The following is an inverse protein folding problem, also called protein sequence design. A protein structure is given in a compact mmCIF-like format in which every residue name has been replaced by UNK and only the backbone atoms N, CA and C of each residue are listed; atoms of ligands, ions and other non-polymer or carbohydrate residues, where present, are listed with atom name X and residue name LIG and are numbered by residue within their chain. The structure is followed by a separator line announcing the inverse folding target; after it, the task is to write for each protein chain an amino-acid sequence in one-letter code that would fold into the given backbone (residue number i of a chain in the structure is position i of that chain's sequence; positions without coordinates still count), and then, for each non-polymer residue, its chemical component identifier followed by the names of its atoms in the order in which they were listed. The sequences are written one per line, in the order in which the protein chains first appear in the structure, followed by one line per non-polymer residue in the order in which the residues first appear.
data_IF_604209234474
#
_entry.id   IF_604209234474
#
_cell.length_a   1.000
_cell.length_b   1.000
_cell.length_c   1.000
_cell.angle_alpha   90.00
_cell.angle_beta   90.00
_cell.angle_gamma   90.00
#
_symmetry.space_group_name_H-M   'P 1'
#
loop_
_entity.id
_entity.type
_entity.pdbx_description
1 polymer ?
#
# COMPACT_ATOMS: atom_id res chain seq x y z
N UNK A 1 -5.23 11.16 6.48
CA UNK A 1 -5.64 9.89 7.15
C UNK A 1 -4.54 8.83 7.70
N UNK A 2 -4.43 8.40 8.69
CA UNK A 2 -3.69 7.64 9.15
C UNK A 2 -3.89 5.73 8.81
N UNK A 3 -4.37 5.73 7.87
CA UNK A 3 -4.38 4.28 7.27
C UNK A 3 -4.37 3.86 6.15
N UNK A 4 -3.60 4.47 5.80
CA UNK A 4 -2.41 3.38 4.56
C UNK A 4 -2.02 4.58 3.82
N UNK A 5 -1.32 3.87 2.49
CA UNK A 5 -0.81 5.02 1.48
C UNK A 5 -2.34 5.43 0.59
N UNK A 6 -1.84 6.71 0.19
CA UNK A 6 -2.54 7.44 -0.75
C UNK A 6 -3.17 6.49 -2.03
N UNK A 7 -4.17 6.26 -2.15
CA UNK A 7 -4.83 5.90 -3.16
C UNK A 7 -4.29 5.73 -4.41
N UNK A 8 -4.56 7.13 -4.86
CA UNK A 8 -4.18 8.07 -6.09
C UNK A 8 -2.75 7.88 -6.80
N UNK A 9 -1.90 7.85 -5.74
CA UNK A 9 -0.72 7.66 -5.94
C UNK A 9 -0.23 6.44 -5.99
N UNK A 10 -0.80 5.29 -5.47
CA UNK A 10 -0.78 4.09 -5.35
C UNK A 10 -1.09 3.65 -7.11
N UNK A 11 -1.97 4.17 -7.46
CA UNK A 11 -2.68 3.55 -8.72
C UNK A 11 -2.62 4.06 -9.69
N UNK A 12 -1.75 5.42 -9.80
CA UNK A 12 -1.20 6.07 -10.92
C UNK A 12 0.22 5.72 -11.03
N UNK A 13 1.16 5.27 -9.80
CA UNK A 13 1.98 4.72 -10.14
C UNK A 13 1.98 2.97 -10.53
N UNK A 14 1.35 2.58 -10.52
CA UNK A 14 0.95 1.39 -11.04
C UNK A 14 0.75 1.22 -12.57
N UNK A 15 -0.50 2.25 -12.71
CA UNK A 15 -0.84 2.52 -14.10
C UNK A 15 0.40 2.74 -14.85
N UNK A 16 1.11 4.09 -14.68
CA UNK A 16 2.81 4.33 -14.86
C UNK A 16 3.61 3.58 -15.79
N UNK A 17 3.97 2.66 -14.33
CA UNK A 17 4.59 1.40 -14.31
C UNK A 17 4.18 0.33 -15.83
N UNK A 18 2.92 0.19 -15.73
CA UNK A 18 2.03 -1.16 -16.73
C UNK A 18 2.48 -0.58 -18.24
N UNK A 19 1.98 0.99 -17.80
CA UNK A 19 1.98 1.18 -19.52
C UNK A 19 3.77 1.44 -19.93
N UNK A 20 4.52 1.72 -18.85
CA UNK A 20 6.08 1.22 -19.21
C UNK A 20 6.75 -0.18 -19.22
N UNK A 21 5.99 -0.93 -19.39
CA UNK A 21 6.31 -2.32 -19.91
C UNK A 21 7.14 -2.68 -18.43
N UNK A 22 6.95 -2.29 -16.98
CA UNK A 22 7.78 -2.43 -16.24
C UNK A 22 7.43 -3.58 -15.53
N UNK A 23 8.12 -4.58 -15.29
CA UNK A 23 7.61 -6.01 -14.22
C UNK A 23 7.72 -4.76 -12.76
N UNK A 24 6.21 -4.81 -12.62
CA UNK A 24 5.96 -4.81 -10.89
C UNK A 24 5.89 -5.82 -9.84
N UNK A 25 5.97 -5.77 -8.78
CA UNK A 25 5.91 -6.95 -7.71
C UNK A 25 5.45 -5.79 -6.40
N UNK A 26 4.45 -5.69 -5.74
CA UNK A 26 3.69 -5.43 -4.55
C UNK A 26 4.05 -5.77 -3.22
N UNK A 27 4.10 -5.18 -1.96
CA UNK A 27 4.34 -5.60 -1.19
C UNK A 27 3.74 -4.38 -0.03
N UNK A 28 3.58 -5.02 1.33
CA UNK A 28 2.54 -4.27 2.16
C UNK A 28 3.63 -5.47 3.49
N UNK A 29 3.49 -4.51 4.58
CA UNK A 29 3.35 -4.81 6.11
C UNK A 29 2.23 -5.69 6.30
N UNK A 30 2.49 -6.94 6.73
CA UNK A 30 1.34 -7.82 7.12
C UNK A 30 1.33 -7.27 8.82
N UNK A 31 0.24 -5.99 9.10
CA UNK A 31 -0.14 -5.46 10.46
C UNK A 31 -1.15 -5.22 10.19
N UNK A 32 -1.72 -5.52 11.89
CA UNK A 32 -3.03 -4.39 11.90
C UNK A 32 -2.66 -2.93 12.01
N UNK A 33 -4.15 -1.92 11.91
CA UNK A 33 -4.15 -0.92 12.25
C UNK A 33 -5.31 -0.25 12.03
N UNK A 34 -6.11 0.71 12.88
CA UNK A 34 -7.18 1.40 12.68
C UNK A 34 -7.51 1.81 11.55
N UNK A 35 -8.71 1.70 10.95
CA UNK A 35 -8.58 2.28 9.78
C UNK A 35 -9.59 4.08 9.81
N UNK A 36 -9.58 4.89 9.27
CA UNK A 36 -10.33 6.25 9.31
C UNK A 36 -11.49 5.95 9.00
N UNK A 37 -12.80 6.83 9.31
CA UNK A 37 -14.16 6.73 8.42
C UNK A 37 -13.78 7.98 7.95
N UNK A 38 -13.24 8.01 6.50
CA UNK A 38 -13.24 9.16 5.89
C UNK A 38 -14.62 9.89 5.58
N UNK A 39 -15.85 9.39 5.80
CA UNK A 39 -17.23 9.98 5.49
C UNK A 39 -17.59 10.30 7.08
N UNK A 40 -17.07 10.73 8.33
CA UNK A 40 -17.36 11.40 9.40
C UNK A 40 -16.38 11.51 9.83
N UNK A 41 -16.21 12.44 10.20
CA UNK A 41 -14.92 13.21 10.59
C UNK A 41 -14.77 13.14 12.06
N UNK A 42 -13.38 12.25 12.17
CA UNK A 42 -12.91 12.20 13.68
C UNK A 42 -13.21 10.98 14.32
N UNK A 43 -14.02 10.09 13.34
CA UNK A 43 -14.36 8.45 14.05
C UNK A 43 -13.40 8.03 13.21
N UNK A 44 -12.86 6.80 14.40
CA UNK A 44 -12.39 5.73 14.35
C UNK A 44 -12.95 4.55 13.72
N UNK A 45 -12.24 3.97 12.23
CA UNK A 45 -12.73 2.91 11.92
C UNK A 45 -12.40 1.26 12.93
N UNK A 46 -12.67 0.15 11.93
CA UNK A 46 -12.89 -1.03 12.71
C UNK A 46 -11.05 -1.13 12.99
N UNK A 47 -10.77 -2.20 13.10
CA UNK A 47 -9.00 -2.62 12.91
C UNK A 47 -9.11 -3.82 11.42
N UNK A 48 -8.02 -2.98 10.95
CA UNK A 48 -8.46 -3.70 9.61
C UNK A 48 -6.03 -4.52 9.24
N UNK A 49 -6.28 -5.21 8.48
CA UNK A 49 -4.68 -5.58 8.18
C UNK A 49 -4.59 -4.71 6.87
N UNK A 50 -2.67 -4.10 6.93
CA UNK A 50 -2.51 -3.82 5.86
C UNK A 50 -2.14 -4.40 4.51
N UNK A 51 -1.76 -5.29 4.52
CA UNK A 51 -1.91 -5.71 3.60
C UNK A 51 -3.02 -6.81 3.04
N UNK A 52 -3.90 -6.91 3.80
CA UNK A 52 -4.93 -7.50 3.07
C UNK A 52 -5.64 -5.99 2.25
N UNK A 53 -5.81 -5.07 2.70
CA UNK A 53 -6.33 -3.83 2.07
C UNK A 53 -5.53 -3.54 0.57
N UNK A 54 -4.05 -3.30 0.55
CA UNK A 54 -3.22 -3.05 -0.03
C UNK A 54 -3.47 -4.00 -1.15
N UNK A 55 -3.58 -5.24 -1.18
CA UNK A 55 -3.53 -6.47 -1.79
C UNK A 55 -5.69 -5.69 -2.62
N UNK A 56 -6.45 -5.46 -2.02
CA UNK A 56 -7.31 -4.86 -3.03
C UNK A 56 -6.91 -3.94 -4.19
N UNK A 57 -6.10 -3.50 -4.19
CA UNK A 57 -5.39 -2.11 -5.00
C UNK A 57 -4.25 -3.27 -6.01
N UNK A 58 -3.89 -3.87 -5.41
CA UNK A 58 -2.92 -4.54 -6.47
C UNK A 58 -3.48 -6.12 -7.13
N UNK A 59 -5.03 -5.96 -6.67
CA UNK A 59 -5.54 -7.30 -7.04
C UNK A 59 -5.11 -8.74 -6.95
N UNK A 60 -4.62 -8.95 -5.22
CA UNK A 60 -4.08 -10.37 -4.85
C UNK A 60 -2.98 -10.43 -5.22
N UNK A 61 -1.89 -9.62 -6.06
CA UNK A 61 -0.57 -9.45 -6.27
C UNK A 61 0.16 -9.00 -5.53
N UNK A 62 -0.10 -9.58 -4.17
CA UNK A 62 0.79 -8.48 -3.25
C UNK A 62 1.46 -9.99 -1.96
N UNK A 63 2.77 -9.44 -1.57
CA UNK A 63 3.57 -10.25 -0.82
C UNK A 63 3.81 -9.41 0.52
N UNK A 64 4.11 -9.76 1.55
CA UNK A 64 4.23 -9.82 2.78
C UNK A 64 5.90 -9.08 2.52
N UNK A 65 6.29 -7.89 2.95
CA UNK A 65 7.12 -6.81 2.89
C UNK A 65 8.34 -7.51 3.85
N UNK A 66 8.37 -8.39 4.32
CA UNK A 66 9.35 -8.98 5.01
C UNK A 66 10.34 -10.26 4.16
N UNK A 67 9.40 -10.37 2.79
CA UNK A 67 10.28 -11.35 2.35
C UNK A 67 10.49 -10.61 0.85
N UNK A 68 10.39 -9.34 0.87
CA UNK A 68 11.41 -8.47 0.33
C UNK A 68 12.72 -8.60 0.04
N UNK A 69 13.43 -8.99 -0.83
CA UNK A 69 14.76 -8.86 -1.46
C UNK A 69 15.47 -7.68 -2.23
N UNK A 70 16.04 -6.98 -1.50
CA UNK A 70 16.38 -6.11 -2.88
C UNK A 70 17.08 -6.37 -4.08
N UNK A 71 18.10 -7.18 -3.67
CA UNK A 71 18.31 -7.52 -4.79
C UNK A 71 18.18 -8.76 -5.97
N UNK A 72 16.79 -8.83 -5.92
CA UNK A 72 16.04 -8.63 -6.74
C UNK A 72 15.70 -7.79 -7.76
N UNK A 73 15.48 -6.44 -7.37
CA UNK A 73 14.56 -5.42 -7.72
C UNK A 73 15.83 -4.24 -8.31
N UNK A 74 15.22 -3.64 -9.42
CA UNK A 74 16.25 -2.41 -10.05
C UNK A 74 15.94 -1.12 -9.19
N UNK A 75 15.03 -1.05 -8.71
CA UNK A 75 14.19 -0.04 -7.75
C UNK A 75 13.15 -0.43 -7.18
N UNK A 76 12.74 0.93 -6.38
CA UNK A 76 11.18 0.95 -5.15
C UNK A 76 11.28 2.21 -4.92
N UNK A 77 9.55 1.81 -5.20
CA UNK A 77 8.32 3.00 -5.32
C UNK A 77 7.37 2.88 -3.63
N UNK A 78 8.11 4.27 -3.25
CA UNK A 78 7.19 3.80 -2.22
C UNK A 78 5.58 5.17 -2.07
N UNK A 79 4.71 4.52 -2.45
CA UNK A 79 3.10 5.50 -2.83
C UNK A 79 3.00 6.14 -1.31
N UNK A 80 3.30 7.79 -1.16
CA UNK A 80 2.56 8.61 -0.10
C UNK A 80 1.44 8.45 0.18
N UNK A 81 1.66 9.13 1.50
CA UNK A 81 0.39 9.09 2.53
C UNK A 81 0.81 9.27 4.10
N UNK A 82 -0.29 9.61 4.61
CA UNK A 82 0.29 9.50 6.18
C UNK A 82 0.41 8.82 6.68
N UNK A 83 -0.39 7.96 6.24
CA UNK A 83 -0.69 6.45 6.83
C UNK A 83 0.28 5.25 6.65
N UNK A 84 1.55 5.68 5.15
CA UNK A 84 2.44 4.73 4.92
C UNK A 84 3.35 5.32 5.91
N UNK A 85 3.80 6.92 5.89
CA UNK A 85 4.84 7.26 6.82
C UNK A 85 4.26 6.40 8.33
N UNK A 86 3.20 6.38 9.07
CA UNK A 86 3.15 6.01 10.01
C UNK A 86 3.03 4.55 10.28
N UNK A 87 2.76 3.36 9.30
CA UNK A 87 2.59 2.10 9.48
C UNK A 87 4.06 1.30 8.49
N UNK A 88 5.00 2.28 7.80
CA UNK A 88 6.29 1.08 7.46
C UNK A 88 7.44 1.58 8.40
#
# INVERSE_FOLDING_TARGET
FKDGSEITEAVSALIALSEAGVKVSCFAPNIEFKASAHWEKGASGDARNAIAESGRICRGDIRDLRELKESEFDAIVFPGGFGAALNL
#
